data_IF_478415221613
#
_entry.id   IF_478415221613
#
_cell.length_a   1.000
_cell.length_b   1.000
_cell.length_c   1.000
_cell.angle_alpha   90.00
_cell.angle_beta   90.00
_cell.angle_gamma   90.00
#
_symmetry.space_group_name_H-M   'P 1'
#
loop_
_entity.id
_entity.type
_entity.pdbx_description
1 polymer ?
#
# COMPACT_ATOMS: atom_id res chain seq x y z
N UNK A 1 16.96 20.02 10.11
CA UNK A 1 18.27 20.21 9.36
C UNK A 1 18.02 18.62 8.87
N UNK A 2 17.50 18.42 7.53
CA UNK A 2 17.75 17.18 7.06
C UNK A 2 19.18 17.23 7.08
N UNK A 3 19.37 16.34 7.73
CA UNK A 3 20.88 15.28 7.68
C UNK A 3 21.08 14.30 6.91
N UNK A 4 21.61 14.44 5.42
CA UNK A 4 22.02 13.32 4.90
C UNK A 4 21.38 12.06 4.45
N UNK A 5 20.78 12.13 3.29
CA UNK A 5 20.84 11.34 2.12
C UNK A 5 21.65 10.67 1.99
N UNK A 6 21.52 8.91 2.39
CA UNK A 6 22.85 8.38 2.42
C UNK A 6 23.15 7.95 0.89
N UNK A 7 24.01 8.74 0.69
CA UNK A 7 24.33 8.11 -1.00
C UNK A 7 25.39 7.22 -0.69
N UNK A 8 24.96 6.04 -1.41
CA UNK A 8 25.33 4.65 -1.11
C UNK A 8 26.19 5.09 -3.10
N UNK A 9 27.85 5.58 -2.50
CA UNK A 9 28.54 5.55 -3.94
C UNK A 9 28.64 3.95 -4.14
N UNK A 10 28.72 3.23 -5.26
CA UNK A 10 29.62 1.71 -5.61
C UNK A 10 30.63 2.22 -6.67
N UNK A 11 31.99 2.45 -6.22
CA UNK A 11 32.89 2.25 -7.03
C UNK A 11 33.04 0.87 -7.44
N UNK A 12 32.96 0.27 -8.61
CA UNK A 12 33.62 -0.83 -9.86
C UNK A 12 34.74 -0.19 -9.85
N UNK A 13 35.97 -0.92 -9.63
CA UNK A 13 37.53 -0.65 -10.30
C UNK A 13 37.39 -2.10 -11.19
N UNK A 14 37.79 -1.73 -12.52
CA UNK A 14 37.55 -3.00 -13.14
C UNK A 14 39.14 -2.50 -13.88
N UNK A 15 40.18 -3.56 -13.67
CA UNK A 15 41.57 -3.49 -14.04
C UNK A 15 41.62 -4.37 -15.35
N UNK A 16 41.76 -3.97 -16.50
CA UNK A 16 41.76 -5.12 -17.38
C UNK A 16 43.39 -4.92 -17.63
N UNK A 17 44.11 -5.93 -17.37
CA UNK A 17 45.53 -5.97 -18.03
C UNK A 17 45.72 -7.02 -19.60
N UNK A 18 46.24 -6.11 -20.11
CA UNK A 18 46.62 -6.67 -22.01
C UNK A 18 47.71 -6.32 -22.00
N UNK A 19 48.52 -7.41 -22.20
CA UNK A 19 49.94 -7.04 -22.84
C UNK A 19 50.74 -5.51 -22.64
N UNK A 20 51.78 -5.43 -22.64
CA UNK A 20 52.84 -4.39 -22.22
C UNK A 20 52.00 -3.07 -21.44
N UNK A 21 51.64 -3.40 -20.68
CA UNK A 21 51.36 -2.16 -19.64
C UNK A 21 50.81 -1.03 -20.69
N UNK A 22 49.42 -0.73 -20.24
CA UNK A 22 48.91 0.01 -20.48
C UNK A 22 47.29 0.05 -19.83
N UNK A 23 47.50 0.62 -18.57
CA UNK A 23 46.37 0.68 -17.62
C UNK A 23 45.32 1.84 -17.90
N UNK A 24 43.80 1.21 -18.28
CA UNK A 24 43.50 2.25 -18.35
C UNK A 24 41.84 2.04 -17.25
N UNK A 25 42.26 2.65 -16.12
CA UNK A 25 41.24 2.55 -15.48
C UNK A 25 39.95 3.24 -15.71
N UNK A 26 38.55 2.49 -15.55
CA UNK A 26 37.56 3.43 -15.90
C UNK A 26 36.66 3.85 -14.65
N UNK A 27 36.37 4.40 -13.84
CA UNK A 27 35.94 4.42 -12.65
C UNK A 27 34.77 4.94 -13.25
N UNK A 28 33.89 3.73 -12.83
CA UNK A 28 31.87 4.25 -13.12
C UNK A 28 31.72 4.32 -11.57
N UNK A 29 31.50 5.75 -11.23
CA UNK A 29 30.33 6.20 -10.13
C UNK A 29 28.86 5.82 -10.12
N UNK A 30 28.25 4.69 -10.34
CA UNK A 30 26.65 4.54 -10.18
C UNK A 30 25.87 5.37 -9.05
N UNK A 31 25.48 6.37 -8.86
CA UNK A 31 24.69 6.77 -7.00
C UNK A 31 23.67 5.72 -7.37
N UNK A 32 23.64 5.26 -5.78
CA UNK A 32 22.47 4.23 -5.91
C UNK A 32 21.57 5.29 -4.26
N UNK A 33 20.82 5.90 -5.01
CA UNK A 33 19.18 5.80 -3.98
C UNK A 33 18.64 5.27 -4.21
N UNK A 34 17.58 5.57 -2.93
CA UNK A 34 16.29 4.69 -2.39
C UNK A 34 15.25 5.68 -3.44
N UNK A 35 14.33 5.39 -4.22
CA UNK A 35 13.04 5.95 -4.56
C UNK A 35 12.09 5.96 -3.83
N UNK A 36 11.45 7.40 -3.71
CA UNK A 36 10.17 6.87 -2.32
C UNK A 36 9.12 6.58 -3.03
N UNK A 37 7.89 5.60 -3.19
CA UNK A 37 6.93 5.20 -3.51
C UNK A 37 6.03 6.32 -3.89
N UNK A 38 4.90 5.97 -4.82
CA UNK A 38 3.92 6.93 -4.92
C UNK A 38 2.80 6.11 -5.19
N UNK A 39 1.73 6.87 -4.53
CA UNK A 39 0.25 6.36 -5.04
C UNK A 39 0.58 7.62 -6.13
N UNK A 40 -0.34 6.82 -7.33
CA UNK A 40 -0.78 7.11 -8.86
C UNK A 40 -1.88 7.84 -8.46
N UNK A 41 -2.99 6.76 -7.99
CA UNK A 41 -4.64 6.68 -8.05
C UNK A 41 -5.30 6.01 -6.54
N UNK A 42 -6.46 6.00 -6.66
CA UNK A 42 -6.74 5.73 -5.56
C UNK A 42 -8.60 5.34 -6.36
N UNK A 43 -9.02 4.30 -6.52
CA UNK A 43 -9.85 3.29 -7.08
C UNK A 43 -11.67 3.06 -5.60
N UNK A 44 -11.88 3.92 -5.28
CA UNK A 44 -12.82 3.63 -4.18
C UNK A 44 -14.44 4.23 -4.46
N UNK A 45 -15.12 4.03 -4.27
CA UNK A 45 -16.58 4.32 -4.45
C UNK A 45 -16.83 5.64 -3.26
N UNK A 46 -17.19 6.63 -3.95
CA UNK A 46 -17.14 8.26 -3.01
C UNK A 46 -18.83 7.72 -1.72
N UNK A 47 -19.54 7.07 -2.44
CA UNK A 47 -20.91 6.87 -1.84
C UNK A 47 -21.18 5.48 -1.88
N UNK A 48 -20.64 4.64 -0.26
CA UNK A 48 -21.18 3.33 -0.12
C UNK A 48 -22.60 2.90 0.31
N UNK A 49 -23.68 2.46 0.03
CA UNK A 49 -24.80 1.93 0.37
C UNK A 49 -24.64 0.66 1.72
N UNK A 50 -24.97 0.78 2.94
CA UNK A 50 -25.37 -0.06 3.63
C UNK A 50 -26.08 -1.06 3.38
N UNK A 51 -25.87 -2.16 3.32
CA UNK A 51 -27.28 -3.14 3.31
C UNK A 51 -28.11 -3.07 4.23
N UNK A 52 -29.35 -3.75 4.00
CA UNK A 52 -30.37 -4.20 4.90
C UNK A 52 -30.35 -5.32 5.38
N UNK A 53 -30.93 -5.22 7.15
CA UNK A 53 -30.37 -6.46 8.11
C UNK A 53 -29.42 -7.36 8.11
N UNK A 54 -29.37 -8.94 7.85
CA UNK A 54 -27.92 -9.23 7.95
C UNK A 54 -27.37 -9.83 6.17
N UNK A 55 -27.49 -8.42 5.51
CA UNK A 55 -27.03 -8.69 4.42
C UNK A 55 -24.94 -8.25 4.50
N UNK A 56 -24.52 -8.64 3.57
CA UNK A 56 -23.26 -8.48 3.63
C UNK A 56 -22.83 -7.64 2.46
N UNK A 57 -22.40 -6.42 2.11
CA UNK A 57 -21.79 -6.29 0.33
C UNK A 57 -20.37 -6.07 0.68
N UNK A 58 -19.52 -6.31 -0.42
CA UNK A 58 -18.52 -6.33 -0.21
C UNK A 58 -17.91 -5.53 -1.53
N UNK A 59 -17.28 -4.32 -0.68
CA UNK A 59 -16.69 -3.22 -1.80
C UNK A 59 -15.11 -3.34 -1.88
N UNK A 60 -14.86 -3.06 -3.23
CA UNK A 60 -13.22 -3.38 -3.78
C UNK A 60 -12.73 -1.88 -3.45
N UNK A 61 -11.58 -1.45 -2.69
CA UNK A 61 -10.61 -0.40 -2.94
C UNK A 61 -9.33 -0.80 -3.40
N UNK A 62 -9.17 0.51 -4.47
CA UNK A 62 -8.01 -0.47 -4.95
C UNK A 62 -6.75 1.24 -4.62
N UNK A 63 -5.95 0.82 -4.95
CA UNK A 63 -4.67 1.75 -4.84
C UNK A 63 -3.57 1.03 -6.21
N UNK A 64 -3.19 2.23 -6.93
CA UNK A 64 -2.44 2.08 -8.36
C UNK A 64 -1.22 2.97 -7.15
N UNK A 65 -0.01 2.05 -7.08
CA UNK A 65 0.99 2.23 -6.52
C UNK A 65 2.21 1.98 -7.49
N UNK A 66 3.23 3.07 -7.55
CA UNK A 66 4.66 2.47 -8.47
C UNK A 66 5.75 3.48 -7.70
N UNK A 67 6.90 2.69 -7.76
CA UNK A 67 8.32 2.63 -7.15
C UNK A 67 9.16 2.21 -8.13
N UNK A 68 10.35 3.78 -8.32
CA UNK A 68 10.67 4.06 -9.33
C UNK A 68 12.21 2.82 -9.08
N UNK A 69 12.46 2.50 -8.18
CA UNK A 69 12.97 0.87 -7.85
C UNK A 69 12.33 -0.68 -7.93
N UNK A 70 11.37 -0.28 -8.57
CA UNK A 70 10.27 -1.69 -8.96
C UNK A 70 8.94 -1.66 -7.83
N UNK A 71 7.89 -2.23 -8.64
CA UNK A 71 7.05 -2.35 -7.73
C UNK A 71 7.04 -3.80 -6.65
N UNK A 72 8.44 -4.11 -6.66
CA UNK A 72 8.47 -5.07 -5.74
C UNK A 72 9.23 -4.95 -4.04
N UNK A 73 9.75 -4.03 -4.38
CA UNK A 73 10.59 -2.85 -3.27
C UNK A 73 9.64 -2.53 -2.45
N UNK A 74 8.06 -2.38 -2.58
CA UNK A 74 7.03 -1.67 -1.88
C UNK A 74 6.84 -2.73 -0.78
N UNK A 75 6.72 -2.57 0.43
CA UNK A 75 6.74 -3.20 1.40
C UNK A 75 5.70 -3.38 1.82
N UNK A 76 4.12 -1.97 2.12
CA UNK A 76 3.05 -2.78 1.88
C UNK A 76 2.22 -1.37 1.83
N UNK A 77 1.07 -1.52 1.46
CA UNK A 77 -0.13 0.07 0.90
C UNK A 77 -1.58 -0.38 1.91
N UNK A 78 -1.66 0.67 2.05
CA UNK A 78 -2.87 0.55 3.05
C UNK A 78 -3.65 2.17 3.73
N UNK A 79 -4.35 2.01 3.84
CA UNK A 79 -5.10 3.07 4.55
C UNK A 79 -5.62 3.34 6.25
N UNK A 80 -6.25 3.97 6.65
CA UNK A 80 -6.79 4.07 8.02
C UNK A 80 -7.97 5.38 7.64
N UNK A 81 -9.24 4.80 8.38
CA UNK A 81 -10.29 5.35 8.11
C UNK A 81 -10.47 6.59 9.03
N UNK A 82 -11.05 7.38 9.36
CA UNK A 82 -12.01 8.38 10.43
C UNK A 82 -12.41 9.31 9.76
N UNK A 83 -13.79 8.66 11.22
CA UNK A 83 -15.22 8.93 11.20
C UNK A 83 -15.34 11.03 11.46
N UNK A 84 -15.75 11.52 10.66
CA UNK A 84 -15.78 12.77 10.43
C UNK A 84 -16.79 13.43 11.47
N UNK A 85 -17.82 12.56 11.70
CA UNK A 85 -19.36 12.99 12.21
C UNK A 85 -18.74 12.53 13.61
N UNK A 86 -18.26 11.81 14.46
CA UNK A 86 -17.77 10.81 15.38
C UNK A 86 -16.06 11.66 16.17
N UNK A 87 -15.29 12.49 15.12
CA UNK A 87 -14.08 12.45 15.46
C UNK A 87 -13.14 11.74 16.00
N UNK A 88 -13.16 10.43 15.28
CA UNK A 88 -12.47 9.72 15.90
C UNK A 88 -11.91 8.46 14.48
N UNK A 89 -10.56 7.89 15.05
CA UNK A 89 -10.24 6.55 14.14
C UNK A 89 -11.13 5.86 14.42
N UNK A 90 -11.29 5.41 13.28
CA UNK A 90 -11.33 3.88 12.80
C UNK A 90 -11.17 2.47 13.24
N UNK A 91 -11.53 1.76 13.45
CA UNK A 91 -10.65 0.32 13.99
C UNK A 91 -9.73 0.39 14.54
N UNK A 92 -9.45 1.31 16.00
CA UNK A 92 -8.63 1.72 16.46
C UNK A 92 -7.77 2.56 16.06
N UNK A 93 -7.70 2.99 14.75
CA UNK A 93 -6.25 3.69 14.83
C UNK A 93 -5.73 2.42 13.80
N UNK A 94 -6.36 1.47 13.76
CA UNK A 94 -5.55 0.17 12.34
C UNK A 94 -5.27 -0.09 11.17
N UNK A 95 -4.14 0.49 10.48
CA UNK A 95 -4.27 0.40 8.98
C UNK A 95 -5.03 -0.73 8.74
N UNK A 96 -6.06 -0.86 7.26
CA UNK A 96 -6.48 -1.31 6.66
C UNK A 96 -5.33 -1.66 5.62
N UNK A 97 -4.85 -2.91 5.01
CA UNK A 97 -3.68 -2.95 4.29
C UNK A 97 -4.47 -3.71 2.27
N UNK A 98 -3.87 -3.36 1.68
CA UNK A 98 -4.40 -4.12 0.32
C UNK A 98 -3.25 -4.51 -0.20
N UNK A 99 -3.55 -5.60 -1.38
CA UNK A 99 -2.61 -6.41 -1.77
C UNK A 99 -2.74 -6.19 -3.09
N UNK A 100 -1.58 -6.81 -3.63
CA UNK A 100 -0.99 -7.25 -4.77
C UNK A 100 -0.50 -8.46 -5.16
N UNK A 101 -1.44 -9.40 -4.75
CA UNK A 101 -1.73 -11.22 -4.85
C UNK A 101 -2.10 -11.88 -6.15
N UNK A 102 -2.56 -11.26 -6.90
CA UNK A 102 -3.13 -12.10 -7.93
C UNK A 102 -4.96 -12.81 -7.17
N UNK A 103 -5.38 -12.47 -6.17
CA UNK A 103 -6.24 -13.39 -5.31
C UNK A 103 -5.92 -14.34 -4.94
N UNK A 104 -4.44 -15.11 -4.94
CA UNK A 104 -3.86 -16.12 -4.37
C UNK A 104 -3.98 -16.49 -2.81
N UNK A 105 -4.13 -15.54 -2.37
CA UNK A 105 -3.43 -15.57 -0.50
C UNK A 105 -4.73 -15.66 -0.42
N UNK A 106 -5.51 -16.69 0.92
CA UNK A 106 -6.13 -16.50 1.46
C UNK A 106 -5.91 -15.87 2.74
N UNK A 107 -6.52 -14.58 2.91
CA UNK A 107 -6.39 -13.47 4.34
C UNK A 107 -7.37 -13.78 5.67
N UNK A 108 -8.41 -14.88 5.26
CA UNK A 108 -9.09 -14.93 6.11
C UNK A 108 -9.66 -16.04 6.18
N UNK A 109 -9.66 -17.46 6.45
CA UNK A 109 -10.43 -18.26 6.63
C UNK A 109 -11.44 -18.86 6.29
N UNK A 110 -12.52 -19.36 5.89
CA UNK A 110 -11.85 -20.74 4.86
C UNK A 110 -11.45 -19.62 3.69
N UNK A 111 -11.92 -18.53 3.05
CA UNK A 111 -11.62 -18.59 1.58
C UNK A 111 -11.89 -17.08 0.86
N UNK A 112 -11.46 -16.12 2.04
CA UNK A 112 -11.37 -14.94 1.60
C UNK A 112 -10.08 -14.68 1.22
N UNK A 113 -10.14 -13.74 0.23
CA UNK A 113 -9.27 -13.07 -0.17
C UNK A 113 -9.16 -12.02 -0.67
N UNK A 114 -8.46 -10.84 -1.33
CA UNK A 114 -7.87 -9.64 -1.53
C UNK A 114 -8.91 -9.32 -2.92
N UNK A 115 -9.32 -9.91 -3.40
CA UNK A 115 -9.60 -9.43 -4.47
C UNK A 115 -8.94 -8.89 -5.89
N UNK A 116 -7.57 -8.80 -5.38
CA UNK A 116 -7.03 -8.14 -6.77
C UNK A 116 -6.96 -9.24 -7.82
N UNK A 117 -6.89 -8.85 -9.48
CA UNK A 117 -6.93 -9.45 -10.25
C UNK A 117 -5.64 -9.78 -11.28
N UNK A 118 -4.09 -9.30 -10.43
CA UNK A 118 -3.04 -9.81 -11.33
C UNK A 118 -2.28 -9.31 -10.19
N UNK A 119 -1.10 -10.29 -9.32
CA UNK A 119 -0.27 -10.28 -8.96
C UNK A 119 0.97 -9.40 -9.57
N UNK A 120 1.55 -8.14 -8.95
CA UNK A 120 2.67 -7.99 -9.29
C UNK A 120 2.64 -6.73 -9.90
N UNK A 121 1.12 -6.09 -10.37
CA UNK A 121 0.44 -5.13 -11.44
C UNK A 121 0.88 -4.20 -10.80
N UNK A 122 1.15 -3.80 -9.41
CA UNK A 122 1.06 -2.49 -8.68
C UNK A 122 -0.05 -1.62 -8.30
N UNK A 123 -1.02 -3.11 -8.55
CA UNK A 123 -2.59 -2.77 -8.54
C UNK A 123 -3.16 -3.62 -7.33
N UNK A 124 -2.94 -2.73 -6.36
CA UNK A 124 -3.55 -3.32 -4.54
C UNK A 124 -4.42 -3.22 -4.25
N UNK A 125 -5.35 -4.13 -3.81
CA UNK A 125 -6.77 -4.64 -4.05
C UNK A 125 -6.94 -4.94 -2.76
N UNK A 126 -8.00 -4.70 -1.67
CA UNK A 126 -8.93 -5.21 -0.67
C UNK A 126 -10.05 -4.96 -0.87
N UNK A 127 -11.24 -6.22 -0.65
CA UNK A 127 -12.81 -6.64 0.06
C UNK A 127 -13.18 -6.05 0.85
N UNK A 128 -13.81 -5.05 1.43
CA UNK A 128 -14.15 -4.28 2.65
C UNK A 128 -15.54 -4.92 2.66
N UNK A 129 -15.99 -5.55 3.81
CA UNK A 129 -17.33 -6.13 4.49
C UNK A 129 -17.83 -5.03 4.93
N UNK A 130 -19.32 -4.67 4.24
CA UNK A 130 -19.88 -3.69 5.09
C UNK A 130 -21.23 -4.68 5.12
N UNK A 131 -21.09 -4.28 6.92
CA UNK A 131 -22.32 -5.36 7.31
C UNK A 131 -23.93 -4.67 7.55
N UNK A 132 -24.85 -4.81 6.96
CA UNK A 132 -25.64 -4.47 7.42
C UNK A 132 -26.65 -3.77 8.80
N UNK A 133 -27.40 -3.59 9.13
CA UNK A 133 -27.95 -3.39 10.16
C UNK A 133 -28.83 -4.36 10.99
N UNK A 134 -28.53 -5.41 10.72
CA UNK A 134 -29.29 -6.88 11.36
C UNK A 134 -28.38 -7.47 12.26
N UNK A 135 -26.92 -7.03 12.35
CA UNK A 135 -25.58 -7.83 12.87
C UNK A 135 -26.03 -7.46 14.37
N UNK A 136 -26.31 -6.93 14.81
CA UNK A 136 -26.70 -6.88 16.68
C UNK A 136 -26.16 -5.52 16.89
N UNK A 137 -26.26 -5.30 18.28
CA UNK A 137 -25.76 -3.78 18.91
C UNK A 137 -24.59 -4.81 20.42
N UNK A 138 -24.10 -4.85 20.37
CA UNK A 138 -22.90 -4.78 22.29
C UNK A 138 -23.45 -6.64 22.09
N UNK A 139 -21.95 -6.91 22.35
CA UNK A 139 -20.68 -6.77 22.64
C UNK A 139 -20.25 -7.08 21.45
N UNK A 140 -20.60 -7.58 19.84
CA UNK A 140 -20.40 -8.06 18.62
C UNK A 140 -21.20 -7.44 17.80
N UNK A 141 -20.99 -6.06 17.98
CA UNK A 141 -21.59 -4.92 17.02
C UNK A 141 -20.59 -4.31 15.62
N UNK A 142 -21.27 -5.92 14.49
CA UNK A 142 -20.36 -6.40 13.13
C UNK A 142 -20.85 -5.00 12.56
N UNK A 143 -22.44 -4.16 12.77
CA UNK A 143 -22.88 -3.44 11.85
C UNK A 143 -22.17 -2.54 11.59
N UNK A 144 -21.79 -2.39 10.69
CA UNK A 144 -21.17 -0.83 9.72
C UNK A 144 -21.66 0.20 9.90
N UNK A 145 -21.26 1.20 10.77
CA UNK A 145 -21.09 2.55 10.71
C UNK A 145 -21.72 3.02 9.76
N UNK A 146 -22.45 4.10 9.73
CA UNK A 146 -23.13 5.58 8.29
C UNK A 146 -22.34 6.72 8.72
N UNK A 147 -22.02 7.43 8.22
CA UNK A 147 -21.29 8.79 8.27
C UNK A 147 -20.56 9.21 7.04
N UNK A 148 -19.70 10.14 7.32
CA UNK A 148 -18.65 10.26 6.02
C UNK A 148 -17.45 10.45 7.44
N UNK A 149 -16.54 9.72 6.13
CA UNK A 149 -15.39 8.94 6.51
C UNK A 149 -14.52 9.50 5.74
N UNK A 150 -13.24 9.87 6.15
CA UNK A 150 -12.18 10.11 5.31
C UNK A 150 -10.65 8.57 5.33
N UNK A 151 -10.74 8.77 4.27
CA UNK A 151 -10.00 7.11 3.67
C UNK A 151 -8.33 7.89 3.70
N UNK A 152 -7.16 7.70 4.59
CA UNK A 152 -5.64 8.31 4.10
C UNK A 152 -5.02 6.94 3.89
N UNK A 153 -4.61 7.14 2.73
CA UNK A 153 -3.70 6.06 2.19
C UNK A 153 -1.87 6.53 2.30
N UNK A 154 -1.33 5.56 2.39
CA UNK A 154 -0.37 5.52 2.41
C UNK A 154 0.59 4.36 1.86
N UNK A 155 2.06 4.42 1.47
CA UNK A 155 2.77 3.46 0.95
C UNK A 155 3.96 3.53 1.87
N UNK A 156 4.63 2.28 2.26
CA UNK A 156 5.96 2.20 2.31
C UNK A 156 6.64 0.70 1.59
N UNK A 157 7.93 1.55 1.18
CA UNK A 157 8.63 0.69 0.98
C UNK A 157 9.97 0.00 1.83
N UNK A 158 10.79 -0.71 1.62
CA UNK A 158 11.42 -1.78 1.97
C UNK A 158 12.68 -1.03 2.87
N UNK A 159 13.02 0.39 2.43
CA UNK A 159 14.04 0.46 2.65
C UNK A 159 13.25 1.87 3.54
N UNK A 160 12.08 1.88 4.44
CA UNK A 160 10.98 2.27 5.17
C UNK A 160 10.86 3.55 4.98
N UNK A 161 10.75 4.44 3.60
CA UNK A 161 10.07 5.34 2.99
C UNK A 161 8.98 5.34 2.96
N UNK A 162 7.97 6.33 3.08
CA UNK A 162 6.99 6.32 2.43
C UNK A 162 6.66 7.09 1.83
N UNK A 163 4.90 7.19 1.05
CA UNK A 163 4.88 8.17 -0.13
C UNK A 163 4.10 9.38 0.74
N UNK A 164 3.94 10.10 0.05
CA UNK A 164 3.05 11.47 0.54
C UNK A 164 1.53 10.44 0.84
N UNK A 165 0.87 11.16 1.75
CA UNK A 165 -0.38 10.66 1.90
C UNK A 165 -1.66 11.07 0.78
N UNK A 166 -2.61 10.17 0.63
CA UNK A 166 -3.57 10.17 -0.57
C UNK A 166 -5.21 10.50 0.47
N UNK A 167 -5.97 11.51 1.30
CA UNK A 167 -7.17 11.75 1.54
C UNK A 167 -8.02 11.24 0.61
N UNK A 168 -9.07 9.96 0.40
CA UNK A 168 -10.15 9.79 0.09
C UNK A 168 -11.63 10.02 0.54
#
# INVERSE_FOLDING_TARGET
PITDLDTSFLFADFTAVYGDAKFIGLLDSAKIGNLIPKIINIFADTLIVRPEGRNINLIKVKAMVTDGDGNETIKWVGFTSFSLRDNEMMNNGNMIYLYDDGNTEILYPPDFTSGDSAKGDGIYTFKIPIYGDGFGTEPLDDTTRTGSFRWRFSVQDMANDYSQTVDH
#
